data_IF_568912830572
#
_entry.id   IF_568912830572
#
_cell.length_a   1.000
_cell.length_b   1.000
_cell.length_c   1.000
_cell.angle_alpha   90.00
_cell.angle_beta   90.00
_cell.angle_gamma   90.00
#
_symmetry.space_group_name_H-M   'P 1'
#
loop_
_entity.id
_entity.type
_entity.pdbx_description
1 polymer ?
#
# COMPACT_ATOMS: atom_id res chain seq x y z
N UNK A 1 18.03 22.80 -15.72
CA UNK A 1 17.97 22.33 -14.61
C UNK A 1 16.85 22.08 -13.54
N UNK A 2 15.28 21.83 -13.86
CA UNK A 2 14.31 22.59 -12.94
C UNK A 2 13.89 21.29 -12.17
N UNK A 3 14.55 21.34 -10.46
CA UNK A 3 14.00 21.08 -9.34
C UNK A 3 12.62 21.28 -8.95
N UNK A 4 11.75 20.18 -9.16
CA UNK A 4 10.39 20.46 -8.61
C UNK A 4 10.71 19.79 -7.78
N UNK A 5 10.05 20.91 -6.80
CA UNK A 5 9.89 20.99 -5.32
C UNK A 5 8.47 20.10 -5.74
N UNK A 6 8.38 18.73 -5.61
CA UNK A 6 6.99 18.30 -4.74
C UNK A 6 5.77 18.71 -4.19
N UNK A 7 4.29 18.89 -4.39
CA UNK A 7 3.84 19.36 -3.04
C UNK A 7 3.31 18.35 -2.27
N UNK A 8 3.24 18.88 -1.16
CA UNK A 8 2.72 18.19 0.15
C UNK A 8 1.46 17.03 -0.18
N UNK A 9 1.90 15.94 0.15
CA UNK A 9 0.44 14.88 -0.69
C UNK A 9 -0.61 15.77 0.17
N UNK A 10 -1.91 16.16 -0.52
CA UNK A 10 -2.66 16.44 -0.02
C UNK A 10 -3.78 16.80 -0.99
N UNK A 11 -4.47 15.68 -1.98
CA UNK A 11 -6.05 15.75 -2.43
C UNK A 11 -6.51 14.47 -2.58
N UNK A 12 -7.80 14.35 -1.74
CA UNK A 12 -8.87 13.20 -1.60
C UNK A 12 -9.41 12.60 -3.08
N UNK A 13 -8.97 12.84 -4.19
CA UNK A 13 -9.19 12.49 -5.28
C UNK A 13 -8.51 11.55 -6.15
N UNK A 14 -8.37 10.20 -6.55
CA UNK A 14 -7.86 9.20 -7.21
C UNK A 14 -6.27 9.22 -7.16
N UNK A 15 -5.60 8.35 -6.49
CA UNK A 15 -4.50 7.84 -7.09
C UNK A 15 -4.49 7.39 -8.41
N UNK A 16 -2.75 7.36 -8.83
CA UNK A 16 -2.43 7.32 -10.30
C UNK A 16 -1.61 6.22 -10.46
N UNK A 17 -1.36 5.63 -11.85
CA UNK A 17 -0.41 4.36 -11.83
C UNK A 17 1.24 5.31 -11.76
N UNK A 18 1.25 6.25 -11.65
CA UNK A 18 2.23 7.50 -11.24
C UNK A 18 2.73 7.22 -9.96
N UNK A 19 1.24 7.63 -9.10
CA UNK A 19 1.61 7.15 -7.55
C UNK A 19 1.89 5.83 -7.26
N UNK A 20 1.91 4.85 -7.51
CA UNK A 20 1.58 3.62 -7.68
C UNK A 20 3.26 3.50 -8.06
N UNK A 21 3.80 3.69 -9.05
CA UNK A 21 5.28 3.18 -9.44
C UNK A 21 6.45 4.04 -8.69
N UNK A 22 5.30 5.30 -8.62
CA UNK A 22 6.27 5.75 -7.15
C UNK A 22 6.77 5.09 -5.52
N UNK A 23 5.30 4.88 -5.13
CA UNK A 23 5.58 3.89 -3.64
C UNK A 23 6.61 2.67 -3.88
N UNK A 24 6.04 2.27 -5.14
CA UNK A 24 6.68 0.51 -5.34
C UNK A 24 8.16 0.93 -5.01
N UNK A 25 8.91 2.15 -5.78
CA UNK A 25 9.95 2.35 -6.27
C UNK A 25 10.62 2.97 -4.76
N UNK A 26 9.94 3.88 -3.85
CA UNK A 26 9.95 3.89 -2.98
C UNK A 26 10.69 2.41 -1.46
N UNK A 27 9.58 1.96 -1.84
CA UNK A 27 9.72 0.68 -1.20
C UNK A 27 11.00 0.15 -1.61
N UNK A 28 11.17 0.20 -2.83
CA UNK A 28 12.40 -1.20 -3.12
C UNK A 28 13.36 -0.43 -2.75
N UNK A 29 13.94 1.40 -2.67
CA UNK A 29 15.14 1.20 -2.24
C UNK A 29 15.20 1.48 -0.96
N UNK A 30 14.10 1.57 0.03
CA UNK A 30 14.40 0.97 1.60
C UNK A 30 14.97 -0.31 1.99
N UNK A 31 14.41 -1.12 0.65
CA UNK A 31 14.81 -2.71 1.16
C UNK A 31 16.58 -2.84 0.40
N UNK A 32 16.56 -1.81 -0.61
CA UNK A 32 17.63 -1.44 -0.78
C UNK A 32 18.74 -1.45 0.17
N UNK A 33 18.30 -0.54 1.22
CA UNK A 33 19.05 0.00 2.29
C UNK A 33 19.19 -0.42 3.45
N UNK A 34 18.30 -1.27 3.37
CA UNK A 34 18.13 -2.58 4.82
C UNK A 34 19.10 -3.64 4.41
N UNK A 35 18.89 -3.92 3.30
CA UNK A 35 20.17 -4.98 2.88
C UNK A 35 21.43 -4.87 3.06
N UNK A 36 22.30 -3.08 2.46
CA UNK A 36 23.12 -3.09 2.69
C UNK A 36 23.12 -2.71 3.62
N UNK A 37 23.00 -2.68 4.69
CA UNK A 37 22.99 -2.46 6.35
C UNK A 37 24.29 -3.06 6.80
N UNK A 38 25.11 -2.03 7.25
CA UNK A 38 26.28 -3.08 8.09
C UNK A 38 26.29 -2.68 9.68
N UNK A 39 25.18 -2.01 10.30
CA UNK A 39 25.48 -1.32 11.40
C UNK A 39 24.75 -1.79 12.51
N UNK A 40 24.76 -1.77 13.98
CA UNK A 40 24.49 -2.71 14.98
C UNK A 40 23.21 -2.23 15.70
N UNK A 41 21.76 -1.59 14.27
CA UNK A 41 20.69 -1.50 14.93
C UNK A 41 19.62 -2.21 13.66
N UNK A 42 19.54 -3.75 14.71
CA UNK A 42 18.45 -4.33 13.59
C UNK A 42 17.11 -4.08 13.26
N UNK A 43 16.77 -2.70 13.74
CA UNK A 43 15.60 -2.39 13.25
C UNK A 43 15.59 -1.02 12.46
N UNK A 44 16.50 -0.91 11.89
CA UNK A 44 16.97 0.80 11.40
C UNK A 44 15.92 1.21 10.46
N UNK A 45 15.55 0.27 9.66
CA UNK A 45 14.67 0.50 8.71
C UNK A 45 13.20 -0.03 8.60
N UNK A 46 12.90 -0.60 9.80
CA UNK A 46 11.90 -1.51 10.12
C UNK A 46 10.37 -0.63 10.00
N UNK A 47 10.26 0.20 10.80
CA UNK A 47 9.30 1.59 10.48
C UNK A 47 8.82 1.95 9.36
N UNK A 48 10.17 2.32 8.46
CA UNK A 48 10.02 2.83 7.56
C UNK A 48 9.67 2.14 6.15
N UNK A 49 10.02 0.97 5.93
CA UNK A 49 9.61 -0.24 5.56
C UNK A 49 7.97 -0.77 5.56
N UNK A 50 7.77 -0.66 6.73
CA UNK A 50 6.13 -1.10 7.21
C UNK A 50 5.41 0.35 6.98
N UNK A 51 5.81 1.48 6.79
CA UNK A 51 4.66 2.50 6.74
C UNK A 51 4.83 2.99 5.01
N UNK A 52 5.81 2.68 3.91
CA UNK A 52 6.03 2.11 2.95
C UNK A 52 5.18 1.15 1.99
N UNK A 53 4.98 0.01 2.50
CA UNK A 53 4.22 -1.37 2.66
C UNK A 53 2.95 -0.73 3.02
N UNK A 54 2.56 -0.07 3.71
CA UNK A 54 0.81 -0.15 3.95
C UNK A 54 0.62 1.58 3.02
N UNK A 55 1.11 2.30 2.86
CA UNK A 55 1.20 3.39 1.35
C UNK A 55 0.85 2.63 0.54
N UNK A 56 1.64 1.59 -0.04
CA UNK A 56 1.74 1.34 -1.59
C UNK A 56 0.14 -0.14 -1.63
N UNK A 57 -0.32 -0.41 -0.55
CA UNK A 57 -1.56 -1.12 -0.21
C UNK A 57 -2.32 -0.67 -0.25
N UNK A 58 -2.49 0.98 0.02
CA UNK A 58 -3.91 1.94 -0.02
C UNK A 58 -3.83 2.60 -1.06
N UNK A 59 -2.70 2.87 -1.84
CA UNK A 59 -2.59 2.63 -3.39
C UNK A 59 -3.32 1.87 -4.53
N UNK A 60 -2.60 0.79 -4.17
CA UNK A 60 -3.17 -0.68 -4.93
C UNK A 60 -4.60 -0.78 -4.89
N UNK A 61 -5.06 -0.41 -3.30
CA UNK A 61 -6.56 -0.71 -3.24
C UNK A 61 -7.44 -0.20 -3.72
N UNK A 62 -7.11 1.44 -3.71
CA UNK A 62 -7.70 2.38 -4.42
C UNK A 62 -7.80 2.45 -5.84
N UNK A 63 -6.70 2.20 -6.49
CA UNK A 63 -6.40 1.90 -8.09
C UNK A 63 -7.29 0.26 -8.52
N UNK A 64 -7.49 -0.76 -7.44
CA UNK A 64 -8.17 -1.77 -7.76
C UNK A 64 -9.83 -1.21 -7.67
N UNK A 65 -9.84 -0.50 -6.58
CA UNK A 65 -11.23 0.22 -6.19
C UNK A 65 -12.20 1.02 -7.95
N UNK A 66 -11.14 1.72 -8.16
CA UNK A 66 -11.69 2.40 -9.48
C UNK A 66 -11.33 1.27 -10.75
N UNK A 67 -11.38 0.14 -10.88
CA UNK A 67 -10.65 -0.83 -11.76
C UNK A 67 -9.78 -0.24 -12.56
N UNK A 68 -8.71 0.84 -12.42
CA UNK A 68 -7.17 0.79 -12.86
C UNK A 68 -6.46 -0.37 -13.10
N UNK A 69 -6.10 -1.45 -11.53
CA UNK A 69 -6.27 -2.13 -11.24
C UNK A 69 -6.63 -3.65 -11.55
N UNK A 70 -6.59 -4.30 -12.25
CA UNK A 70 -6.82 -6.08 -11.84
C UNK A 70 -6.51 -5.95 -10.19
N UNK A 71 -8.49 -6.88 -9.58
CA UNK A 71 -7.70 -7.66 -8.81
C UNK A 71 -7.56 -8.99 -9.20
N UNK A 72 -6.94 -9.72 -8.14
CA UNK A 72 -6.25 -11.10 -7.81
C UNK A 72 -7.73 -12.06 -7.69
N UNK A 73 -8.38 -13.53 -8.53
CA UNK A 73 -9.24 -14.15 -8.11
C UNK A 73 -9.94 -13.97 -6.50
N UNK A 74 -8.36 -13.90 -5.68
CA UNK A 74 -8.57 -14.41 -4.38
C UNK A 74 -9.14 -12.78 -3.97
N UNK A 75 -9.13 -11.90 -4.43
CA UNK A 75 -9.55 -10.30 -3.87
C UNK A 75 -11.05 -9.85 -4.78
N UNK A 76 -11.37 -10.50 -5.55
CA UNK A 76 -12.61 -10.60 -6.31
C UNK A 76 -13.48 -11.15 -5.55
N UNK A 77 -13.11 -12.69 -4.93
CA UNK A 77 -13.53 -13.67 -3.38
C UNK A 77 -13.89 -12.83 -2.57
N UNK A 78 -13.45 -11.70 -1.79
CA UNK A 78 -12.99 -11.89 -1.00
C UNK A 78 -14.15 -9.99 -0.96
N UNK A 79 -14.15 -9.26 -1.96
CA UNK A 79 -14.72 -8.42 -1.94
C UNK A 79 -16.22 -8.75 -2.67
N UNK A 80 -16.75 -9.96 -3.06
CA UNK A 80 -17.89 -10.45 -3.32
C UNK A 80 -18.34 -10.64 -2.00
N UNK A 81 -18.00 -11.40 -1.20
CA UNK A 81 -17.79 -11.74 0.56
C UNK A 81 -18.43 -10.84 1.34
N UNK A 82 -17.44 -9.30 1.66
CA UNK A 82 -17.36 -8.46 2.14
C UNK A 82 -18.36 -7.96 1.76
N UNK A 83 -19.02 -7.93 0.64
CA UNK A 83 -20.35 -7.05 -0.20
C UNK A 83 -21.35 -7.97 0.26
N UNK A 84 -21.60 -9.65 0.15
CA UNK A 84 -22.40 -10.12 0.51
C UNK A 84 -22.99 -10.15 1.77
N UNK A 85 -21.65 -10.04 3.06
CA UNK A 85 -22.30 -9.84 4.43
C UNK A 85 -21.34 -9.22 4.99
N UNK A 86 -21.73 -7.85 5.01
CA UNK A 86 -21.30 -5.97 5.48
C UNK A 86 -21.23 -6.42 6.74
N UNK A 87 -22.27 -7.30 7.75
CA UNK A 87 -22.26 -7.62 8.82
C UNK A 87 -20.85 -8.65 9.64
N UNK A 88 -20.55 -9.63 9.12
CA UNK A 88 -19.27 -10.54 9.09
C UNK A 88 -18.44 -10.10 9.66
N UNK A 89 -18.38 -9.51 10.88
CA UNK A 89 -17.12 -9.51 11.99
C UNK A 89 -16.82 -10.59 11.79
N UNK A 90 -15.45 -10.65 11.79
CA UNK A 90 -14.46 -11.56 12.16
C UNK A 90 -14.25 -12.50 13.40
N UNK A 91 -15.13 -13.28 13.65
CA UNK A 91 -15.23 -13.87 15.21
C UNK A 91 -16.33 -13.79 16.15
N UNK A 92 -17.75 -13.27 15.60
CA UNK A 92 -18.79 -13.79 16.49
C UNK A 92 -19.61 -14.77 16.45
N UNK A 93 -18.75 -15.67 17.47
CA UNK A 93 -19.54 -16.72 18.08
C UNK A 93 -20.84 -16.44 18.60
N UNK A 94 -22.08 -17.07 18.37
CA UNK A 94 -23.38 -16.81 18.57
C UNK A 94 -22.99 -18.19 19.68
N UNK A 95 -23.58 -17.94 20.86
CA UNK A 95 -24.14 -18.94 21.93
C UNK A 95 -25.74 -19.06 21.68
#
# INVERSE_FOLDING_TARGET
MLLAAHPARTKMTDYTLNDHAQDVQDLASLREKWENYSGNNPSKFRADIETAKATLARVERALKDTGVLSRTTQEELDAALDKAYPNAHTRQIVQ
#
